data_IF_911894489340
#
_entry.id   IF_911894489340
#
_cell.length_a   1.000
_cell.length_b   1.000
_cell.length_c   1.000
_cell.angle_alpha   90.00
_cell.angle_beta   90.00
_cell.angle_gamma   90.00
#
_symmetry.space_group_name_H-M   'P 1'
#
loop_
_entity.id
_entity.type
_entity.pdbx_description
1 polymer ?
#
# COMPACT_ATOMS: atom_id res chain seq x y z
N UNK A 1 -63.38 -6.14 31.71
CA UNK A 1 -63.33 -5.25 30.88
C UNK A 1 -61.45 -5.38 30.31
N UNK A 2 -61.09 -5.93 29.91
CA UNK A 2 -59.77 -6.07 29.46
C UNK A 2 -59.25 -5.16 28.51
N UNK A 3 -58.44 -4.34 28.54
CA UNK A 3 -57.71 -3.39 27.94
C UNK A 3 -56.87 -4.18 26.52
N UNK A 4 -57.14 -3.72 25.17
CA UNK A 4 -56.64 -4.11 23.84
C UNK A 4 -55.27 -3.39 23.72
N UNK A 5 -53.96 -3.96 23.92
CA UNK A 5 -52.89 -3.52 23.03
C UNK A 5 -52.90 -3.44 21.87
N UNK A 6 -52.65 -2.56 21.62
CA UNK A 6 -52.40 -2.37 19.97
C UNK A 6 -50.59 -2.46 19.69
N UNK A 7 -50.42 -3.27 18.80
CA UNK A 7 -49.32 -4.11 18.26
C UNK A 7 -49.00 -2.91 17.27
N UNK A 8 -47.53 -2.25 17.50
CA UNK A 8 -47.52 -1.05 16.22
C UNK A 8 -46.53 -2.16 14.58
N UNK A 9 -46.85 -2.17 13.96
CA UNK A 9 -46.46 -2.48 12.92
C UNK A 9 -44.62 -2.84 12.61
N UNK A 10 -43.98 -3.88 11.85
CA UNK A 10 -42.60 -4.31 12.27
C UNK A 10 -41.86 -3.47 11.24
N UNK A 11 -40.67 -3.40 11.03
CA UNK A 11 -39.99 -2.51 10.44
C UNK A 11 -39.78 -3.35 8.98
N UNK A 12 -39.81 -4.24 8.67
CA UNK A 12 -40.31 -5.50 7.35
C UNK A 12 -41.83 -5.10 6.89
N UNK A 13 -42.54 -5.04 7.75
CA UNK A 13 -44.18 -4.41 7.12
C UNK A 13 -43.78 -2.80 6.75
N UNK A 14 -43.04 -1.81 6.83
CA UNK A 14 -43.09 -0.59 6.66
C UNK A 14 -41.99 -0.56 5.60
N UNK A 15 -40.82 -1.37 5.23
CA UNK A 15 -40.62 -1.49 4.16
C UNK A 15 -40.73 -2.28 3.38
N UNK A 16 -42.09 -3.20 3.07
CA UNK A 16 -43.13 -4.07 2.11
C UNK A 16 -44.05 -2.87 1.67
N UNK A 17 -44.48 -1.67 2.70
CA UNK A 17 -45.72 -0.97 1.65
C UNK A 17 -44.75 0.60 1.31
N UNK A 18 -43.46 0.60 1.47
CA UNK A 18 -42.88 1.59 0.86
C UNK A 18 -42.55 1.22 -0.55
N UNK A 19 -42.13 0.00 -0.43
CA UNK A 19 -41.85 0.07 -2.02
C UNK A 19 -43.04 -0.75 -2.87
N UNK A 20 -44.12 -1.09 -2.27
CA UNK A 20 -45.25 -1.14 -3.30
C UNK A 20 -45.74 0.45 -4.06
N UNK A 21 -45.52 1.52 -2.81
CA UNK A 21 -45.94 2.89 -3.36
C UNK A 21 -45.08 3.30 -4.57
N UNK A 22 -43.64 2.82 -4.57
CA UNK A 22 -42.87 3.25 -5.91
C UNK A 22 -42.87 2.41 -7.23
N UNK A 23 -44.08 1.49 -6.92
CA UNK A 23 -44.37 0.78 -8.38
C UNK A 23 -45.37 1.46 -9.20
N UNK A 24 -46.34 2.22 -9.42
CA UNK A 24 -47.40 2.53 -9.74
C UNK A 24 -47.30 3.69 -10.15
N UNK A 25 -46.38 4.78 -10.38
CA UNK A 25 -46.29 5.59 -11.56
C UNK A 25 -45.91 5.29 -12.93
N UNK A 26 -47.25 5.25 -13.79
CA UNK A 26 -46.76 5.04 -15.32
C UNK A 26 -47.43 6.44 -15.74
N UNK A 27 -46.31 7.75 -16.49
CA UNK A 27 -46.46 8.31 -17.19
C UNK A 27 -46.37 8.45 -18.57
N UNK A 28 -46.63 8.53 -19.97
CA UNK A 28 -46.44 8.28 -20.97
C UNK A 28 -45.41 9.54 -21.86
N UNK A 29 -44.28 9.38 -22.82
CA UNK A 29 -43.42 10.01 -23.05
C UNK A 29 -43.99 10.88 -24.55
N UNK A 30 -43.74 12.15 -24.77
CA UNK A 30 -44.10 12.78 -25.79
C UNK A 30 -42.84 13.06 -27.22
N UNK A 31 -43.39 12.86 -28.64
CA UNK A 31 -41.86 12.70 -29.68
C UNK A 31 -42.02 14.54 -29.79
N UNK A 32 -40.71 14.60 -30.59
CA UNK A 32 -39.77 15.85 -31.10
C UNK A 32 -40.68 16.15 -32.47
N UNK A 33 -40.52 17.50 -32.90
CA UNK A 33 -39.17 17.85 -33.76
C UNK A 33 -38.85 19.39 -33.57
N UNK A 34 -38.71 20.06 -34.41
CA UNK A 34 -37.13 20.14 -35.15
C UNK A 34 -36.13 21.04 -34.85
N UNK A 35 -34.89 20.90 -35.88
CA UNK A 35 -33.68 21.36 -36.23
C UNK A 35 -33.45 22.85 -35.71
N UNK A 36 -32.65 23.72 -35.44
CA UNK A 36 -31.88 24.86 -34.96
C UNK A 36 -30.11 24.72 -35.36
N UNK A 37 -29.90 24.46 -36.59
CA UNK A 37 -28.41 24.66 -37.24
C UNK A 37 -27.58 25.59 -35.86
N UNK A 38 -26.39 25.67 -35.25
CA UNK A 38 -25.62 26.33 -34.55
C UNK A 38 -24.45 26.32 -35.36
N UNK A 39 -23.27 27.32 -36.32
CA UNK A 39 -22.16 27.32 -36.68
C UNK A 39 -20.88 27.08 -35.86
N UNK A 40 -19.72 26.77 -36.27
CA UNK A 40 -19.27 26.07 -35.79
C UNK A 40 -18.43 27.05 -34.64
N UNK A 41 -18.93 26.64 -33.41
CA UNK A 41 -17.31 27.19 -32.56
C UNK A 41 -16.03 27.02 -32.56
N UNK A 42 -14.97 27.46 -32.97
CA UNK A 42 -13.80 27.23 -32.83
C UNK A 42 -12.87 26.33 -31.53
N UNK A 43 -12.60 25.64 -32.27
CA UNK A 43 -11.62 24.59 -31.19
C UNK A 43 -10.66 24.93 -30.71
N UNK A 44 -11.26 24.73 -29.12
CA UNK A 44 -10.28 25.03 -27.70
C UNK A 44 -9.80 23.80 -27.95
N UNK A 45 -7.95 23.53 -28.00
CA UNK A 45 -7.23 23.21 -28.29
C UNK A 45 -6.90 22.07 -26.52
N UNK A 46 -7.92 21.65 -26.08
CA UNK A 46 -7.46 21.30 -24.43
C UNK A 46 -8.47 20.56 -24.67
N UNK A 47 -8.87 19.57 -25.51
CA UNK A 47 -9.72 17.74 -25.45
C UNK A 47 -8.98 16.50 -26.18
N UNK A 48 -7.96 16.81 -25.26
CA UNK A 48 -7.51 15.24 -25.23
C UNK A 48 -8.10 14.34 -24.17
N UNK A 49 -9.51 14.49 -24.60
CA UNK A 49 -10.59 13.19 -24.33
C UNK A 49 -10.46 11.78 -24.83
N UNK A 50 -8.98 11.42 -24.48
CA UNK A 50 -9.06 10.03 -24.53
C UNK A 50 -9.74 9.33 -23.45
N UNK A 51 -10.59 8.12 -23.29
CA UNK A 51 -11.71 7.60 -22.62
C UNK A 51 -10.36 6.93 -21.85
N UNK A 52 -10.50 6.55 -20.51
CA UNK A 52 -9.88 5.97 -19.68
C UNK A 52 -8.92 6.86 -18.90
N UNK A 53 -7.97 5.90 -18.24
CA UNK A 53 -6.11 6.60 -17.85
C UNK A 53 -5.94 8.15 -18.49
N UNK A 54 -5.66 8.96 -17.44
CA UNK A 54 -4.92 10.52 -18.05
C UNK A 54 -3.24 9.66 -18.68
N UNK A 55 -2.70 10.12 -19.50
CA UNK A 55 -1.65 10.43 -19.98
C UNK A 55 -0.43 9.60 -18.96
N UNK A 56 -0.27 10.59 -18.05
CA UNK A 56 0.49 10.60 -16.93
C UNK A 56 0.01 9.47 -16.06
N UNK A 57 -1.27 8.61 -16.03
CA UNK A 57 -1.49 7.34 -15.28
C UNK A 57 -1.04 6.58 -16.01
N UNK A 58 -1.02 6.20 -17.32
CA UNK A 58 -0.95 5.22 -18.17
C UNK A 58 0.68 5.02 -18.23
N UNK A 59 1.36 6.14 -18.27
CA UNK A 59 2.78 6.33 -17.83
C UNK A 59 3.33 5.35 -16.50
N UNK A 60 2.87 6.04 -15.53
CA UNK A 60 3.28 5.73 -14.20
C UNK A 60 2.61 4.03 -14.15
N UNK A 61 1.60 3.52 -14.68
CA UNK A 61 1.19 2.61 -14.47
C UNK A 61 1.92 1.36 -15.39
N UNK A 62 2.76 2.00 -16.46
CA UNK A 62 3.47 0.77 -17.44
C UNK A 62 5.33 0.87 -17.34
N UNK A 63 5.77 2.05 -15.95
CA UNK A 63 6.85 2.21 -15.66
C UNK A 63 7.38 1.28 -15.08
N UNK A 64 8.42 0.39 -15.43
CA UNK A 64 9.36 -0.50 -14.44
C UNK A 64 9.25 -0.67 -12.48
N UNK A 65 8.97 -1.02 -11.95
CA UNK A 65 8.74 -1.14 -10.35
C UNK A 65 10.46 -1.07 -10.36
N UNK A 66 10.78 -0.08 -8.97
CA UNK A 66 11.48 0.62 -8.11
C UNK A 66 11.78 -0.80 -7.41
N UNK A 67 12.84 -0.82 -8.08
CA UNK A 67 13.52 -2.43 -6.95
C UNK A 67 14.17 -1.89 -5.62
N UNK A 68 13.98 -0.32 -5.04
CA UNK A 68 13.91 0.15 -4.10
C UNK A 68 12.77 0.07 -2.92
N UNK A 69 11.42 -0.03 -3.80
CA UNK A 69 9.87 -0.16 -3.18
C UNK A 69 10.26 -1.75 -2.84
N UNK A 70 10.84 -3.01 -3.62
CA UNK A 70 10.96 -4.57 -3.46
C UNK A 70 10.85 -4.87 -1.75
N UNK A 71 10.56 -5.78 -1.27
CA UNK A 71 10.89 -6.28 0.09
C UNK A 71 11.08 -7.49 -0.38
N UNK A 72 11.95 -8.53 0.60
CA UNK A 72 12.19 -9.54 0.38
C UNK A 72 11.62 -10.73 2.29
N UNK A 73 11.51 -11.53 1.83
CA UNK A 73 10.75 -12.45 3.06
C UNK A 73 11.51 -13.78 3.06
N UNK A 74 11.90 -14.39 3.56
CA UNK A 74 11.85 -15.99 4.35
C UNK A 74 10.75 -17.13 4.16
N UNK A 75 10.09 -17.36 3.20
CA UNK A 75 9.15 -18.21 3.22
C UNK A 75 9.42 -20.05 3.44
N UNK A 76 9.44 -20.69 4.23
CA UNK A 76 10.50 -21.69 4.06
C UNK A 76 11.94 -21.88 3.24
N UNK A 77 11.90 -22.13 2.62
CA UNK A 77 13.41 -22.75 1.82
C UNK A 77 13.25 -21.41 0.67
N UNK A 78 12.23 -20.70 0.12
CA UNK A 78 12.43 -19.86 -0.96
C UNK A 78 12.31 -18.54 -0.43
N UNK A 79 12.82 -17.69 -0.92
CA UNK A 79 12.79 -15.92 -1.26
C UNK A 79 12.41 -15.87 -1.73
N UNK A 80 10.78 -14.96 -1.10
CA UNK A 80 10.03 -14.29 -1.75
C UNK A 80 10.25 -12.84 -2.03
N UNK A 81 9.93 -12.51 -2.74
CA UNK A 81 9.94 -10.67 -3.29
C UNK A 81 8.37 -10.14 -3.08
N UNK A 82 7.82 -8.85 -2.42
CA UNK A 82 7.10 -8.45 -2.33
C UNK A 82 6.30 -7.34 -1.96
N UNK A 83 5.62 -6.62 -2.10
CA UNK A 83 5.62 -4.93 -2.20
C UNK A 83 4.70 -4.85 -0.59
N UNK A 84 5.30 -3.80 0.41
CA UNK A 84 4.51 -3.91 1.77
C UNK A 84 2.84 -3.27 1.33
N UNK A 85 2.10 -3.21 2.25
CA UNK A 85 0.55 -2.65 2.09
C UNK A 85 0.40 -1.44 1.89
N UNK A 86 1.26 -0.65 2.74
CA UNK A 86 1.72 0.69 2.90
C UNK A 86 1.59 1.29 1.48
N UNK A 87 2.53 0.77 1.05
CA UNK A 87 3.42 1.36 -0.12
C UNK A 87 2.07 1.15 -1.61
N UNK A 88 1.72 0.28 -1.42
CA UNK A 88 0.71 -0.50 -2.26
C UNK A 88 -0.48 0.55 -2.40
N UNK A 89 -0.90 1.18 -1.22
CA UNK A 89 -1.81 2.10 -0.74
C UNK A 89 -1.20 3.28 -1.35
N UNK A 90 -0.22 3.74 -0.73
CA UNK A 90 0.49 5.14 -1.45
C UNK A 90 0.57 5.43 -2.63
N UNK A 91 1.08 4.22 -3.36
CA UNK A 91 1.23 4.20 -4.76
C UNK A 91 -0.30 4.57 -5.47
N UNK A 92 -1.44 3.68 -4.66
CA UNK A 92 -2.63 3.97 -5.30
C UNK A 92 -2.75 5.29 -5.48
N UNK A 93 -3.02 6.18 -4.38
CA UNK A 93 -3.23 7.24 -4.20
C UNK A 93 -2.26 8.75 -5.15
N UNK A 94 -1.41 7.69 -5.16
CA UNK A 94 -0.29 8.59 -6.03
C UNK A 94 -0.81 8.71 -7.75
N UNK A 95 -1.35 7.40 -7.97
CA UNK A 95 -1.40 7.38 -9.77
C UNK A 95 -2.83 7.88 -9.64
N UNK A 96 -4.15 7.22 -8.69
CA UNK A 96 -5.34 7.29 -9.29
C UNK A 96 -6.20 8.42 -8.17
N UNK A 97 -5.02 9.32 -7.72
CA UNK A 97 -5.71 10.43 -6.68
C UNK A 97 -6.34 10.04 -5.33
N UNK A 98 -6.42 10.12 -3.65
CA UNK A 98 -6.86 9.41 -3.27
C UNK A 98 -8.32 9.57 -3.13
N UNK A 99 -8.87 10.38 -3.94
CA UNK A 99 -10.60 10.41 -4.11
C UNK A 99 -11.04 9.89 -5.22
N UNK A 100 -9.74 9.24 -6.45
CA UNK A 100 -10.53 8.54 -7.65
C UNK A 100 -10.21 6.74 -7.35
N UNK A 101 -10.24 6.28 -5.81
CA UNK A 101 -10.50 5.32 -6.10
C UNK A 101 -11.04 4.63 -4.54
N UNK A 102 -11.80 3.44 -4.56
CA UNK A 102 -12.40 2.81 -3.71
C UNK A 102 -12.22 1.52 -3.13
N UNK A 103 -12.14 1.19 -2.15
CA UNK A 103 -11.92 -0.46 -1.89
C UNK A 103 -12.72 -0.82 -0.53
N UNK A 104 -13.09 -1.55 -1.16
CA UNK A 104 -14.14 -3.10 -0.50
C UNK A 104 -13.53 -4.29 0.14
N UNK A 105 -14.13 -4.86 0.97
CA UNK A 105 -13.75 -5.93 1.87
C UNK A 105 -15.14 -6.51 1.36
N UNK A 106 -15.29 -7.28 0.32
CA UNK A 106 -16.70 -8.03 0.10
C UNK A 106 -16.68 -9.49 1.19
N UNK A 107 -15.77 -10.52 1.50
CA UNK A 107 -15.84 -11.17 2.53
C UNK A 107 -14.04 -11.16 2.93
N UNK A 108 -14.35 -11.61 4.41
CA UNK A 108 -13.66 -12.32 4.94
C UNK A 108 -13.96 -13.44 6.13
N UNK A 109 -13.13 -14.19 5.99
CA UNK A 109 -13.55 -15.55 6.52
C UNK A 109 -12.73 -16.69 7.34
N UNK A 110 -12.51 -16.90 8.07
CA UNK A 110 -12.21 -18.30 9.04
C UNK A 110 -11.92 -19.63 8.11
N UNK A 111 -10.80 -20.02 7.93
CA UNK A 111 -11.48 -20.94 7.19
C UNK A 111 -10.38 -22.38 7.46
N UNK A 112 -9.48 -21.75 8.55
CA UNK A 112 -9.16 -22.91 9.27
C UNK A 112 -8.52 -22.35 10.81
N UNK A 113 -8.68 -23.23 12.25
CA UNK A 113 -8.38 -22.64 13.16
C UNK A 113 -8.45 -24.01 13.82
N UNK A 114 -6.86 -23.74 15.18
CA UNK A 114 -6.63 -25.26 15.40
C UNK A 114 -5.53 -24.95 16.62
N UNK A 115 -4.97 -25.31 17.92
CA UNK A 115 -4.18 -25.07 18.77
C UNK A 115 -3.05 -25.80 17.57
N UNK A 116 -1.60 -25.44 18.47
CA UNK A 116 -0.91 -25.98 17.44
C UNK A 116 0.60 -25.21 18.49
N UNK A 117 2.06 -25.78 18.94
CA UNK A 117 2.36 -25.67 19.42
C UNK A 117 3.29 -24.89 18.67
N UNK A 118 3.58 -23.55 19.79
CA UNK A 118 4.23 -22.20 19.24
C UNK A 118 5.69 -22.09 20.35
N UNK A 119 6.64 -21.16 19.05
CA UNK A 119 8.30 -20.99 19.37
C UNK A 119 9.04 -22.05 19.92
N UNK A 120 9.93 -22.23 20.36
CA UNK A 120 10.92 -23.17 20.97
C UNK A 120 10.25 -24.22 22.14
N UNK A 121 9.63 -23.31 22.79
CA UNK A 121 9.65 -23.95 24.15
C UNK A 121 8.04 -24.95 24.16
N UNK A 122 7.86 -25.00 22.85
CA UNK A 122 6.48 -25.68 21.97
C UNK A 122 5.17 -25.31 23.05
N UNK A 123 4.73 -24.08 23.52
CA UNK A 123 3.76 -23.51 24.36
C UNK A 123 2.30 -23.83 23.74
N UNK A 124 1.45 -24.64 24.05
CA UNK A 124 0.21 -24.80 23.71
C UNK A 124 -0.20 -22.45 23.20
N UNK A 125 -0.23 -22.87 21.73
CA UNK A 125 -1.40 -21.72 21.14
C UNK A 125 -2.31 -22.17 20.18
N UNK A 126 -2.09 -20.98 19.08
CA UNK A 126 -3.07 -21.18 18.09
C UNK A 126 -2.61 -20.86 16.22
N UNK A 127 -2.97 -21.27 15.71
CA UNK A 127 -2.77 -21.35 14.14
C UNK A 127 -4.22 -21.43 13.34
N UNK A 128 -4.23 -19.90 13.03
CA UNK A 128 -5.79 -19.49 12.14
C UNK A 128 -5.50 -18.90 11.17
N UNK A 129 -5.92 -19.39 10.00
CA UNK A 129 -6.07 -18.95 8.67
C UNK A 129 -7.71 -18.30 8.14
N UNK A 130 -7.27 -17.21 7.65
CA UNK A 130 -8.29 -16.35 7.47
C UNK A 130 -8.21 -16.34 5.36
N UNK A 131 -9.50 -16.02 4.79
CA UNK A 131 -9.75 -15.93 3.75
C UNK A 131 -9.78 -14.31 3.02
N UNK A 132 -9.75 -13.60 2.67
CA UNK A 132 -10.63 -12.47 1.88
C UNK A 132 -10.46 -12.11 0.40
N UNK A 133 -11.82 -11.65 0.28
CA UNK A 133 -11.85 -10.80 -1.18
C UNK A 133 -12.40 -9.24 -0.98
N UNK A 134 -11.33 -8.66 -1.98
CA UNK A 134 -11.17 -7.10 -1.68
C UNK A 134 -11.75 -6.52 -3.43
N UNK A 135 -12.61 -5.76 -3.25
CA UNK A 135 -12.71 -5.46 -4.65
C UNK A 135 -12.12 -3.57 -4.91
N UNK A 136 -11.51 -3.36 -5.89
CA UNK A 136 -11.02 -1.75 -6.41
C UNK A 136 -11.80 -1.50 -7.06
N UNK A 137 -12.41 -0.32 -6.54
CA UNK A 137 -12.64 0.66 -8.25
C UNK A 137 -12.04 1.75 -8.09
N UNK A 138 -11.64 2.18 -9.72
CA UNK A 138 -11.04 3.06 -10.03
C UNK A 138 -11.61 4.16 -10.88
N UNK A 139 -11.60 5.32 -11.17
CA UNK A 139 -12.27 6.08 -11.68
C UNK A 139 -11.32 6.54 -12.76
N UNK A 140 -11.01 6.23 -14.39
CA UNK A 140 -10.37 6.81 -15.08
C UNK A 140 -10.97 7.44 -15.85
N UNK A 141 -11.32 9.14 -15.90
CA UNK A 141 -11.84 9.65 -16.95
C UNK A 141 -13.42 9.35 -16.48
N UNK A 142 -14.09 8.97 -17.46
CA UNK A 142 -15.90 8.25 -17.72
C UNK A 142 -16.01 7.24 -17.92
N UNK A 143 -14.33 6.13 -17.23
CA UNK A 143 -14.91 4.92 -16.82
C UNK A 143 -14.60 4.79 -15.16
N UNK A 144 -15.79 3.77 -14.93
CA UNK A 144 -15.28 2.94 -13.93
C UNK A 144 -14.68 1.62 -14.14
N UNK A 145 -13.55 1.48 -13.75
CA UNK A 145 -12.85 0.24 -13.12
C UNK A 145 -12.89 -0.72 -12.16
N UNK A 146 -13.70 -1.61 -12.20
CA UNK A 146 -13.16 -2.52 -11.01
C UNK A 146 -12.65 -4.05 -11.21
N UNK A 147 -11.77 -3.87 -10.58
CA UNK A 147 -10.74 -4.90 -10.29
C UNK A 147 -11.03 -5.99 -8.79
N UNK A 148 -11.10 -7.30 -8.75
CA UNK A 148 -11.17 -8.19 -7.50
C UNK A 148 -9.83 -8.97 -6.79
N UNK A 149 -9.48 -9.17 -6.10
CA UNK A 149 -8.08 -9.87 -5.29
C UNK A 149 -8.88 -10.69 -4.28
N UNK A 150 -8.47 -12.05 -4.31
CA UNK A 150 -8.61 -12.98 -3.08
C UNK A 150 -7.03 -12.99 -2.08
N UNK A 151 -6.88 -12.78 -1.42
CA UNK A 151 -5.84 -13.05 -0.39
C UNK A 151 -6.04 -13.95 0.89
N UNK A 152 -4.88 -14.45 1.06
CA UNK A 152 -4.95 -15.37 2.48
C UNK A 152 -3.81 -14.65 3.65
N UNK A 153 -4.32 -15.10 4.94
CA UNK A 153 -3.40 -14.50 5.71
C UNK A 153 -3.34 -15.98 7.09
N UNK A 154 -2.36 -15.77 7.54
CA UNK A 154 -2.08 -16.67 8.87
C UNK A 154 -1.63 -16.27 10.01
N UNK A 155 -2.30 -15.95 11.09
CA UNK A 155 -2.03 -15.61 12.63
C UNK A 155 -1.41 -17.06 13.29
N UNK A 156 -0.01 -16.69 13.60
CA UNK A 156 0.58 -17.45 14.66
C UNK A 156 0.84 -17.12 15.88
N UNK A 157 -0.23 -17.08 17.16
CA UNK A 157 0.37 -16.46 18.74
C UNK A 157 -0.04 -17.63 19.75
N UNK A 158 0.15 -17.15 20.96
CA UNK A 158 0.13 -17.95 22.25
C UNK A 158 -1.81 -17.81 22.63
N UNK A 159 -1.89 -16.46 21.95
CA UNK A 159 -3.23 -15.66 22.08
C UNK A 159 -4.14 -16.33 21.07
N UNK A 160 -5.34 -17.04 21.32
CA UNK A 160 -6.55 -16.64 20.09
C UNK A 160 -6.89 -15.91 19.16
N UNK A 161 -7.26 -14.59 20.06
CA UNK A 161 -7.67 -13.60 19.27
C UNK A 161 -6.67 -12.40 18.40
N UNK A 162 -5.49 -12.74 19.28
CA UNK A 162 -4.22 -12.25 18.66
C UNK A 162 -3.63 -12.86 17.07
N UNK A 163 -3.75 -13.99 17.49
CA UNK A 163 -3.76 -14.84 15.79
C UNK A 163 -5.09 -14.65 14.83
N UNK A 164 -6.41 -14.53 15.73
CA UNK A 164 -7.46 -14.07 14.69
C UNK A 164 -7.02 -12.49 14.36
N UNK A 165 -6.67 -11.85 14.74
CA UNK A 165 -6.63 -10.14 14.31
C UNK A 165 -5.23 -10.51 13.02
N UNK A 166 -4.01 -10.83 13.71
CA UNK A 166 -2.90 -11.21 12.56
C UNK A 166 -3.72 -11.83 11.27
N UNK A 167 -4.38 -12.79 11.42
CA UNK A 167 -4.87 -13.55 10.49
C UNK A 167 -5.36 -12.96 9.19
N UNK A 168 -6.18 -12.18 9.87
CA UNK A 168 -7.31 -11.30 9.29
C UNK A 168 -6.82 -10.31 8.76
N UNK A 169 -5.79 -9.56 9.32
CA UNK A 169 -5.18 -7.91 8.71
C UNK A 169 -4.70 -8.57 7.72
N UNK A 170 -3.98 -9.63 7.77
CA UNK A 170 -3.01 -10.36 6.72
C UNK A 170 -3.73 -10.53 5.28
N UNK A 171 -4.79 -11.20 5.36
CA UNK A 171 -5.65 -11.34 4.62
C UNK A 171 -6.27 -10.40 3.48
N UNK A 172 -6.75 -9.24 4.22
CA UNK A 172 -6.91 -7.81 3.76
C UNK A 172 -6.04 -7.74 2.64
N UNK A 173 -4.97 -7.46 3.17
CA UNK A 173 -4.13 -6.71 3.03
C UNK A 173 -3.14 -6.99 1.74
N UNK A 174 -3.08 -8.58 1.49
CA UNK A 174 -2.76 -9.70 0.69
C UNK A 174 -3.73 -9.26 -0.52
N UNK A 175 -5.02 -9.52 -0.11
CA UNK A 175 -6.17 -8.98 -1.03
C UNK A 175 -6.71 -8.35 -1.87
N UNK A 176 -6.30 -6.56 -1.30
CA UNK A 176 -5.88 -5.60 -1.81
C UNK A 176 -4.73 -5.96 -3.00
N UNK A 177 -3.39 -5.82 -2.23
CA UNK A 177 -2.48 -5.77 -3.34
C UNK A 177 -2.53 -6.52 -4.56
N UNK A 178 -3.32 -7.46 -4.41
CA UNK A 178 -3.90 -9.17 -5.69
C UNK A 178 -4.51 -8.18 -6.54
N UNK A 179 -5.86 -7.42 -5.88
CA UNK A 179 -6.41 -6.28 -6.96
C UNK A 179 -6.02 -5.72 -7.66
N UNK A 180 -5.15 -4.96 -6.68
CA UNK A 180 -4.66 -3.82 -7.39
C UNK A 180 -3.12 -4.15 -8.50
N UNK A 181 -2.61 -5.24 -8.30
CA UNK A 181 -1.39 -5.85 -9.17
C UNK A 181 -2.04 -5.72 -10.42
N UNK A 182 -2.90 -5.77 -10.61
CA UNK A 182 -3.66 -6.24 -12.22
C UNK A 182 -4.23 -4.83 -13.31
N UNK A 183 -3.55 -3.56 -12.29
CA UNK A 183 -3.56 -2.60 -12.93
C UNK A 183 -2.00 -2.21 -13.18
N UNK A 184 -1.31 -2.33 -13.04
CA UNK A 184 0.47 -2.87 -14.03
C UNK A 184 1.39 -2.70 -12.59
N UNK A 185 2.85 -2.72 -13.17
CA UNK A 185 4.26 -2.92 -12.53
C UNK A 185 4.20 -2.47 -11.20
N UNK A 186 3.69 -1.41 -10.79
CA UNK A 186 3.48 -0.26 -9.98
C UNK A 186 2.84 -0.84 -8.83
N UNK A 187 2.26 -1.88 -8.87
CA UNK A 187 1.45 -2.64 -7.77
C UNK A 187 1.80 -3.87 -8.17
N UNK A 188 2.88 -4.11 -8.45
CA UNK A 188 3.98 -5.82 -8.17
C UNK A 188 3.65 -6.55 -8.96
N UNK A 189 2.90 -6.39 -10.36
CA UNK A 189 2.87 -6.98 -11.23
C UNK A 189 3.96 -7.98 -11.73
N UNK A 190 5.31 -6.75 -12.08
CA UNK A 190 6.74 -7.30 -12.49
C UNK A 190 7.05 -8.29 -11.48
N UNK A 191 6.93 -8.36 -10.44
CA UNK A 191 7.38 -9.69 -9.32
C UNK A 191 6.80 -11.09 -9.98
N UNK A 192 5.85 -11.41 -10.39
CA UNK A 192 5.32 -12.09 -10.50
C UNK A 192 6.08 -12.94 -12.35
N UNK A 193 6.81 -12.14 -12.72
CA UNK A 193 8.14 -12.62 -13.40
C UNK A 193 9.19 -12.72 -13.01
N UNK A 194 9.85 -14.28 -12.82
CA UNK A 194 10.08 -14.89 -12.26
C UNK A 194 11.67 -14.36 -12.50
N UNK A 195 12.06 -13.81 -13.63
CA UNK A 195 12.83 -12.80 -14.44
C UNK A 195 13.08 -11.54 -13.91
N UNK A 196 11.94 -11.14 -13.53
CA UNK A 196 11.72 -9.77 -12.93
C UNK A 196 12.47 -8.83 -13.56
N UNK A 197 12.33 -8.64 -14.56
CA UNK A 197 12.73 -7.97 -16.12
C UNK A 197 11.56 -6.78 -16.13
N UNK A 198 11.22 -6.20 -15.56
CA UNK A 198 10.18 -4.73 -15.14
C UNK A 198 10.35 -4.24 -14.15
N UNK A 199 11.91 -4.82 -13.42
CA UNK A 199 12.25 -4.70 -11.78
C UNK A 199 13.43 -3.71 -12.14
N UNK A 200 13.67 -2.18 -11.98
CA UNK A 200 14.69 -1.60 -12.37
C UNK A 200 15.19 -0.89 -10.71
N UNK A 201 16.99 -1.34 -10.76
CA UNK A 201 16.97 0.01 -9.88
C UNK A 201 17.29 1.21 -10.90
N UNK A 202 16.59 2.20 -9.86
CA UNK A 202 16.36 3.90 -10.85
C UNK A 202 17.73 4.29 -11.64
N UNK A 203 18.42 4.02 -12.35
CA UNK A 203 19.49 4.42 -13.29
C UNK A 203 19.38 3.58 -14.67
N UNK A 204 18.32 2.32 -14.77
CA UNK A 204 18.43 1.83 -16.37
C UNK A 204 17.11 2.79 -16.92
N UNK A 205 17.04 3.73 -17.42
CA UNK A 205 16.64 4.39 -18.29
C UNK A 205 17.65 5.30 -19.68
N UNK A 206 18.01 4.24 -20.02
CA UNK A 206 18.92 4.58 -20.88
C UNK A 206 20.06 3.59 -21.78
N UNK A 207 19.01 3.69 -23.24
CA UNK A 207 19.96 2.05 -23.86
C UNK A 207 20.28 0.73 -24.10
N UNK A 208 19.22 0.52 -25.18
CA UNK A 208 19.46 -1.42 -25.90
C UNK A 208 20.59 -1.07 -26.51
N UNK A 209 20.45 -2.15 -26.77
CA UNK A 209 21.99 -2.84 -27.82
C UNK A 209 23.42 -2.82 -27.46
N UNK A 210 23.78 -3.80 -27.12
CA UNK A 210 24.81 -4.80 -28.21
C UNK A 210 25.14 -6.33 -27.18
N UNK A 211 25.45 -7.11 -28.30
CA UNK A 211 26.02 -8.79 -28.06
C UNK A 211 27.62 -8.73 -27.73
N UNK A 212 27.77 -9.36 -26.86
CA UNK A 212 29.41 -9.98 -26.82
C UNK A 212 29.53 -10.46 -25.37
N UNK A 213 30.38 -11.94 -25.01
CA UNK A 213 30.49 -12.90 -24.68
C UNK A 213 31.49 -12.85 -23.48
N UNK A 214 31.21 -13.67 -22.59
CA UNK A 214 32.06 -14.14 -21.12
C UNK A 214 33.36 -13.61 -20.77
N UNK A 215 33.90 -13.40 -19.46
CA UNK A 215 34.33 -13.64 -18.61
C UNK A 215 34.28 -13.81 -16.98
N UNK A 216 34.23 -15.17 -16.41
CA UNK A 216 34.45 -15.57 -15.18
C UNK A 216 35.40 -14.84 -14.59
N UNK A 217 35.56 -13.57 -13.36
CA UNK A 217 35.90 -13.79 -12.28
C UNK A 217 35.86 -13.11 -11.07
N UNK A 218 35.75 -13.95 -10.18
CA UNK A 218 35.42 -13.39 -8.61
C UNK A 218 36.15 -12.55 -7.73
N UNK A 219 36.07 -11.36 -7.79
CA UNK A 219 36.75 -10.20 -6.95
C UNK A 219 35.22 -9.40 -6.22
N UNK A 220 35.73 -9.39 -4.59
CA UNK A 220 35.09 -8.35 -3.78
C UNK A 220 34.51 -7.11 -3.60
N UNK A 221 33.28 -7.19 -3.42
CA UNK A 221 32.08 -5.90 -2.72
C UNK A 221 32.73 -4.75 -3.43
N UNK A 222 31.36 -4.01 -2.85
CA UNK A 222 30.27 -3.74 -2.40
C UNK A 222 29.00 -3.14 -2.70
N UNK A 223 27.86 -3.13 -2.28
CA UNK A 223 26.49 -2.30 -2.52
C UNK A 223 26.23 -0.97 -2.78
N UNK A 224 25.15 -1.12 -3.38
CA UNK A 224 24.93 0.54 -3.56
C UNK A 224 23.95 1.22 -2.81
N UNK A 225 24.94 2.32 -2.48
CA UNK A 225 24.81 3.19 -0.97
C UNK A 225 23.78 4.23 -1.46
N UNK A 226 22.75 4.64 -0.87
CA UNK A 226 21.84 5.41 -0.93
C UNK A 226 22.68 7.03 -0.59
N UNK A 227 22.67 8.20 -1.36
CA UNK A 227 23.54 8.67 -1.55
C UNK A 227 23.98 9.65 -0.19
N UNK A 228 25.59 9.61 -0.06
CA UNK A 228 25.64 10.17 1.14
C UNK A 228 25.15 11.44 1.54
N UNK A 229 25.01 11.38 2.65
CA UNK A 229 25.00 13.20 3.47
C UNK A 229 26.27 13.77 2.95
N UNK A 230 26.29 15.17 2.45
CA UNK A 230 27.24 15.86 1.82
C UNK A 230 27.71 16.32 3.54
N UNK A 231 28.85 16.37 3.56
CA UNK A 231 30.21 16.67 4.93
C UNK A 231 29.32 17.55 5.58
N UNK A 232 29.18 18.65 5.07
CA UNK A 232 28.40 20.18 5.86
C UNK A 232 27.11 19.56 6.75
N UNK A 233 26.64 18.93 5.88
CA UNK A 233 24.88 18.37 6.50
C UNK A 233 25.33 17.23 7.79
N UNK A 234 26.20 16.40 7.98
CA UNK A 234 26.58 15.36 8.76
C UNK A 234 27.44 16.32 10.26
N UNK A 235 27.59 16.94 9.44
CA UNK A 235 28.68 17.85 10.81
C UNK A 235 27.58 18.80 11.45
N UNK A 236 27.20 19.33 10.89
CA UNK A 236 26.04 20.21 11.42
C UNK A 236 24.99 19.79 12.24
N UNK A 237 24.35 18.14 11.65
CA UNK A 237 23.42 16.98 12.89
C UNK A 237 24.51 16.89 13.80
N UNK A 238 25.62 16.54 14.05
CA UNK A 238 26.45 16.13 14.69
C UNK A 238 26.78 17.13 15.82
N UNK A 239 26.69 18.18 15.27
CA UNK A 239 27.37 19.38 15.91
C UNK A 239 25.78 19.57 17.12
N UNK A 240 24.80 19.49 16.70
CA UNK A 240 23.97 19.98 17.18
C UNK A 240 23.20 18.97 17.87
N UNK A 241 23.10 17.37 17.61
CA UNK A 241 23.48 16.26 18.68
C UNK A 241 24.29 16.59 19.69
N UNK A 242 25.20 16.58 19.67
CA UNK A 242 26.51 16.97 20.97
C UNK A 242 26.34 18.09 21.56
N UNK A 243 25.22 19.17 21.36
CA UNK A 243 24.83 19.92 21.84
C UNK A 243 23.87 19.95 23.03
N UNK A 244 22.78 18.33 23.24
CA UNK A 244 21.94 18.28 23.74
C UNK A 244 22.30 17.96 25.36
N UNK A 245 20.98 18.45 26.03
CA UNK A 245 21.52 18.29 27.88
C UNK A 245 21.97 16.24 28.09
N UNK A 246 22.30 16.06 28.90
CA UNK A 246 22.16 14.55 28.95
C UNK A 246 21.27 13.79 28.71
N UNK A 247 20.53 13.81 29.68
CA UNK A 247 19.08 13.23 29.41
C UNK A 247 18.49 12.88 28.29
N UNK A 248 18.52 14.13 27.56
CA UNK A 248 18.31 14.17 26.11
C UNK A 248 19.20 13.34 25.12
N UNK A 249 20.37 13.51 24.87
CA UNK A 249 20.83 12.73 24.14
C UNK A 249 21.03 11.39 24.58
N UNK A 250 20.67 10.79 26.03
CA UNK A 250 20.55 9.25 26.38
C UNK A 250 19.51 8.91 25.71
N UNK A 251 18.09 10.09 25.69
CA UNK A 251 16.90 9.64 24.77
C UNK A 251 17.17 9.29 23.46
N UNK A 252 18.00 10.62 22.85
CA UNK A 252 18.57 10.64 21.48
C UNK A 252 19.03 8.87 21.05
N UNK A 253 20.47 8.58 22.00
CA UNK A 253 20.76 7.34 21.31
C UNK A 253 20.18 6.11 21.72
N UNK A 254 19.32 5.73 22.37
CA UNK A 254 17.96 4.87 22.88
C UNK A 254 17.20 5.23 21.46
N UNK A 255 16.69 5.82 21.32
CA UNK A 255 15.92 6.59 20.38
C UNK A 255 16.24 5.83 18.86
N UNK A 256 17.77 6.65 18.62
CA UNK A 256 18.36 6.28 17.15
C UNK A 256 18.62 4.76 16.93
N UNK A 257 19.31 3.95 17.85
CA UNK A 257 19.79 2.97 18.12
C UNK A 257 18.01 2.08 17.57
N UNK A 258 17.47 2.23 18.28
CA UNK A 258 15.47 1.39 18.23
C UNK A 258 15.40 1.86 16.39
N UNK A 259 15.09 3.17 16.27
CA UNK A 259 15.02 3.78 14.73
C UNK A 259 15.76 2.85 13.44
N UNK A 260 16.50 2.83 13.98
CA UNK A 260 18.09 2.22 12.95
C UNK A 260 18.43 0.95 12.99
N UNK A 261 17.77 -0.09 14.60
CA UNK A 261 18.52 -1.50 14.69
C UNK A 261 19.87 -1.48 15.27
N UNK A 262 20.29 -0.28 15.15
CA UNK A 262 21.82 -0.33 15.92
C UNK A 262 22.23 -1.31 17.22
N UNK A 263 23.40 -1.94 16.82
CA UNK A 263 23.25 -2.30 18.26
C UNK A 263 23.82 -2.01 19.45
N UNK A 264 23.71 -2.54 20.89
CA UNK A 264 23.94 -1.43 21.67
C UNK A 264 25.43 -1.68 22.20
N UNK A 265 26.02 -2.43 21.68
CA UNK A 265 27.78 -2.51 21.67
C UNK A 265 28.06 -1.81 20.84
N UNK A 266 27.81 -0.90 19.83
CA UNK A 266 28.50 0.45 19.06
C UNK A 266 28.84 1.44 19.59
N UNK A 267 29.90 1.43 19.54
CA UNK A 267 30.39 2.93 21.13
C UNK A 267 30.26 3.87 20.53
N UNK A 268 30.08 4.62 18.99
CA UNK A 268 29.82 5.81 18.74
C UNK A 268 28.46 5.72 17.90
N UNK A 269 27.46 6.61 18.02
CA UNK A 269 26.55 7.00 16.92
C UNK A 269 26.70 8.24 15.31
N UNK A 270 27.88 8.75 15.92
CA UNK A 270 28.32 9.38 15.29
C UNK A 270 27.88 9.49 13.74
N UNK A 271 29.21 8.52 13.41
CA UNK A 271 29.60 7.45 12.51
C UNK A 271 28.96 7.50 11.61
N UNK A 272 27.61 6.96 12.06
CA UNK A 272 26.70 5.86 11.69
C UNK A 272 25.67 7.23 10.49
N UNK A 273 25.90 8.23 10.92
CA UNK A 273 24.74 9.30 10.20
C UNK A 273 25.30 9.57 8.27
N UNK A 274 24.83 8.82 8.15
CA UNK A 274 25.21 9.21 6.54
C UNK A 274 24.00 9.16 5.36
N UNK A 275 23.00 8.94 6.03
CA UNK A 275 21.97 8.50 4.87
C UNK A 275 20.98 10.02 5.03
N UNK A 276 19.81 10.45 4.20
CA UNK A 276 18.81 10.88 4.24
C UNK A 276 17.65 10.75 5.48
N UNK A 277 17.79 9.33 5.25
CA UNK A 277 16.93 9.11 6.52
C UNK A 277 17.24 9.01 8.10
N UNK A 278 19.01 9.27 8.30
CA UNK A 278 19.23 9.61 9.23
C UNK A 278 19.12 11.03 9.74
N UNK A 279 19.05 12.02 8.28
CA UNK A 279 19.14 12.88 8.63
C UNK A 279 17.50 13.67 9.03
N UNK A 280 16.62 13.00 8.35
CA UNK A 280 15.21 13.33 8.97
C UNK A 280 14.91 12.62 10.20
N UNK A 281 14.63 11.60 10.80
CA UNK A 281 14.86 11.35 12.05
C UNK A 281 15.73 12.26 12.53
N UNK A 282 16.84 12.42 12.99
CA UNK A 282 17.58 13.25 13.58
C UNK A 282 16.79 14.88 13.83
N UNK A 283 16.80 15.35 12.60
CA UNK A 283 15.73 16.97 12.47
C UNK A 283 14.29 16.59 13.44
N UNK A 284 13.47 15.09 13.20
CA UNK A 284 12.51 15.31 13.74
C UNK A 284 12.72 15.51 15.28
N UNK A 285 13.57 14.52 15.79
CA UNK A 285 13.63 14.15 16.90
C UNK A 285 14.12 15.37 17.75
N UNK A 286 14.80 16.65 17.30
CA UNK A 286 15.16 17.75 17.51
C UNK A 286 14.44 19.06 17.59
N UNK A 287 13.54 18.59 16.75
CA UNK A 287 12.39 19.50 16.02
C UNK A 287 11.63 19.29 17.51
N UNK A 288 10.96 18.55 18.28
CA UNK A 288 10.38 18.22 19.62
C UNK A 288 10.89 18.73 20.80
N UNK A 289 12.21 19.51 20.42
CA UNK A 289 12.20 20.46 21.52
C UNK A 289 11.87 22.50 21.34
N UNK A 290 10.88 22.27 20.37
CA UNK A 290 10.63 23.53 20.47
C UNK A 290 9.20 24.03 20.56
N UNK A 291 8.70 23.26 21.38
CA UNK A 291 7.34 22.93 21.70
C UNK A 291 6.60 22.73 23.33
N UNK A 292 7.79 22.90 23.68
CA UNK A 292 8.21 22.34 25.42
C UNK A 292 8.90 23.54 26.17
#
# INVERSE_FOLDING_TARGET
MPRLLQRHPSALQLLRESLQQEGDATTPAPAAPPHVAAAPAKADPASDVTPGFSARQRELLAAPLDRAKVRQREQGRMRVSYLEGWQVIAEANRIFGFDGWDRLTLNASCVAEHERPVGRDRKSGWGVTYTARVRIVVIAGERCLIREGSGAGHGIDLDQGLAHESALKEAETDATKRALMSFGNAFGLALYDKQQRQVSSGMEQGQAQSQGQATKTAQQQPEPVAAPLEPAVITGLQTRIKALPPARLEAFSRGFRAAFQVPDAQPSLAGLITTSAHQRWIEGFLAEEANT
#
